data_IF_308741605424
#
_entry.id   IF_308741605424
#
_cell.length_a   1.000
_cell.length_b   1.000
_cell.length_c   1.000
_cell.angle_alpha   90.00
_cell.angle_beta   90.00
_cell.angle_gamma   90.00
#
_symmetry.space_group_name_H-M   'P 1'
#
loop_
_entity.id
_entity.type
_entity.pdbx_description
1 polymer ?
#
# COMPACT_ATOMS: atom_id res chain seq x y z
N UNK A 1 -13.38 -14.08 2.70
CA UNK A 1 -11.79 -14.66 2.42
C UNK A 1 -11.13 -13.97 3.01
N UNK A 2 -10.25 -13.71 3.89
CA UNK A 2 -9.24 -12.74 4.00
C UNK A 2 -8.28 -12.75 2.98
N UNK A 3 -8.02 -11.87 2.49
CA UNK A 3 -6.41 -11.66 1.86
C UNK A 3 -5.81 -10.69 1.86
N UNK A 4 -4.24 -10.81 2.25
CA UNK A 4 -3.44 -9.60 2.85
C UNK A 4 -3.10 -8.69 1.98
N UNK A 5 -3.00 -7.61 1.36
CA UNK A 5 -2.42 -7.05 0.45
C UNK A 5 -1.43 -5.76 0.99
N UNK A 6 -0.41 -5.43 0.80
CA UNK A 6 0.73 -4.39 1.06
C UNK A 6 0.81 -3.47 -0.59
N UNK A 7 0.83 -2.18 -0.34
CA UNK A 7 1.08 -1.61 -1.63
C UNK A 7 1.81 -0.45 -0.65
N UNK A 8 2.67 0.21 -1.31
CA UNK A 8 3.82 0.90 -0.80
C UNK A 8 4.12 1.62 -1.96
N UNK A 9 4.04 3.45 -2.51
CA UNK A 9 4.54 4.11 -3.66
C UNK A 9 4.86 5.76 -3.15
N UNK A 10 5.51 5.29 -4.23
CA UNK A 10 5.83 6.79 -3.68
C UNK A 10 6.97 7.52 -5.13
N UNK A 11 7.94 8.76 -4.74
CA UNK A 11 8.62 9.60 -6.42
C UNK A 11 10.07 8.75 -5.62
N UNK A 12 10.44 8.24 -5.03
CA UNK A 12 12.02 7.23 -4.64
C UNK A 12 12.00 6.15 -5.66
N UNK A 13 13.04 6.37 -6.88
CA UNK A 13 12.85 5.69 -7.96
C UNK A 13 13.66 4.67 -7.63
N UNK A 14 13.56 3.64 -7.62
CA UNK A 14 14.25 2.37 -7.28
C UNK A 14 15.76 2.02 -8.59
N UNK A 15 15.93 2.65 -9.75
CA UNK A 15 16.84 2.85 -10.31
C UNK A 15 18.04 3.64 -9.74
N UNK A 16 18.21 4.05 -8.45
CA UNK A 16 18.57 4.51 -7.46
C UNK A 16 19.21 2.81 -6.56
N UNK A 17 20.42 2.56 -7.19
CA UNK A 17 20.58 1.40 -6.69
C UNK A 17 20.76 0.46 -5.25
N UNK A 18 20.96 1.81 -4.48
CA UNK A 18 21.09 1.81 -2.72
C UNK A 18 19.44 1.67 -2.55
N UNK A 19 18.67 2.38 -3.22
CA UNK A 19 17.30 2.20 -2.88
C UNK A 19 16.65 1.05 -2.98
N UNK A 20 16.95 0.05 -4.32
CA UNK A 20 16.79 -1.28 -4.84
C UNK A 20 17.32 -2.34 -3.67
N UNK A 21 18.75 -1.82 -3.91
CA UNK A 21 19.47 -2.99 -2.75
C UNK A 21 19.52 -2.91 -1.37
N UNK A 22 18.65 -1.90 -0.33
CA UNK A 22 17.96 -1.45 0.42
C UNK A 22 17.22 -2.29 0.76
N UNK A 23 15.67 -1.97 -0.15
CA UNK A 23 14.59 -2.89 0.53
C UNK A 23 14.49 -4.32 -0.29
N UNK A 24 15.16 -5.07 -1.19
CA UNK A 24 15.93 -6.36 -1.41
C UNK A 24 16.55 -6.76 -0.02
N UNK A 25 17.80 -6.63 0.34
CA UNK A 25 18.21 -7.16 1.46
C UNK A 25 17.55 -6.81 2.98
N UNK A 26 16.40 -5.99 2.78
CA UNK A 26 14.79 -6.38 3.96
C UNK A 26 14.42 -7.61 3.51
N UNK A 27 14.42 -8.23 2.61
CA UNK A 27 13.66 -9.97 2.07
C UNK A 27 14.71 -10.84 2.42
N UNK A 28 15.96 -10.45 2.03
CA UNK A 28 17.13 -11.19 2.16
C UNK A 28 17.52 -11.75 3.66
N UNK A 29 17.67 -10.52 4.64
CA UNK A 29 17.65 -10.65 5.78
C UNK A 29 16.66 -11.68 7.00
N UNK A 30 15.24 -11.59 6.20
CA UNK A 30 13.81 -12.02 6.56
C UNK A 30 14.00 -13.78 6.26
N UNK A 31 14.01 -14.54 7.63
CA UNK A 31 14.12 -15.91 7.31
C UNK A 31 12.52 -16.65 6.47
N UNK A 32 11.61 -15.84 7.15
CA UNK A 32 10.28 -16.48 6.61
C UNK A 32 10.15 -15.30 5.74
N UNK A 33 10.67 -14.52 5.00
CA UNK A 33 10.19 -13.56 3.67
C UNK A 33 11.66 -13.93 2.81
N UNK A 34 12.03 -14.43 3.20
CA UNK A 34 13.28 -14.20 1.85
C UNK A 34 12.57 -15.47 0.46
N UNK A 35 13.22 -14.16 -0.44
CA UNK A 35 12.23 -14.60 -1.72
C UNK A 35 13.00 -16.28 -1.58
N UNK A 36 11.79 -16.89 -2.83
CA UNK A 36 12.49 -18.33 -3.46
C UNK A 36 12.68 -18.20 -5.18
N UNK A 37 11.88 -17.24 -5.45
CA UNK A 37 12.07 -17.25 -6.92
C UNK A 37 12.33 -15.56 -7.23
N UNK A 38 12.76 -15.41 -8.55
CA UNK A 38 12.33 -13.88 -8.90
C UNK A 38 11.88 -13.76 -10.39
N UNK A 39 11.90 -12.67 -11.15
CA UNK A 39 11.52 -12.21 -12.63
C UNK A 39 11.46 -11.10 -12.75
N UNK A 40 11.43 -11.03 -13.84
CA UNK A 40 11.12 -9.66 -15.09
C UNK A 40 10.01 -10.14 -15.89
N UNK A 41 9.22 -11.25 -15.49
CA UNK A 41 8.45 -11.67 -16.37
C UNK A 41 7.03 -12.12 -16.08
N UNK A 42 6.11 -12.04 -15.68
CA UNK A 42 4.85 -12.68 -15.40
C UNK A 42 4.43 -14.22 -15.41
N UNK A 43 5.12 -14.69 -16.77
CA UNK A 43 5.04 -16.16 -17.71
C UNK A 43 6.10 -17.06 -17.24
N UNK A 44 7.45 -16.24 -16.08
CA UNK A 44 8.38 -17.16 -15.92
C UNK A 44 8.88 -16.83 -14.54
N UNK A 45 9.34 -17.88 -14.07
CA UNK A 45 10.33 -17.57 -12.57
C UNK A 45 11.23 -18.26 -12.34
N UNK A 46 12.36 -17.83 -11.97
CA UNK A 46 13.83 -17.99 -11.93
C UNK A 46 13.88 -18.62 -10.50
N UNK A 47 14.48 -19.39 -10.11
CA UNK A 47 15.63 -19.36 -8.76
C UNK A 47 16.14 -18.18 -8.32
N UNK A 48 15.86 -17.44 -6.89
CA UNK A 48 16.54 -16.28 -6.50
C UNK A 48 18.29 -16.35 -6.69
N UNK A 49 18.44 -15.17 -7.39
CA UNK A 49 19.50 -14.98 -7.21
C UNK A 49 19.68 -13.08 -7.51
N UNK A 50 20.57 -12.86 -6.33
CA UNK A 50 20.76 -11.16 -5.92
C UNK A 50 21.43 -10.44 -7.06
N UNK A 51 22.24 -10.91 -7.45
CA UNK A 51 23.01 -10.16 -8.90
C UNK A 51 22.55 -10.20 -9.81
N UNK A 52 21.62 -11.01 -10.19
CA UNK A 52 20.81 -11.22 -11.61
C UNK A 52 19.79 -9.67 -11.04
N UNK A 53 19.20 -10.04 -10.20
CA UNK A 53 17.95 -8.59 -9.52
C UNK A 53 18.74 -7.50 -9.77
N UNK A 54 20.00 -7.10 -8.84
CA UNK A 54 20.75 -5.67 -9.10
C UNK A 54 20.87 -5.65 -10.43
N UNK A 55 21.70 -6.67 -11.32
CA UNK A 55 22.12 -6.70 -13.03
C UNK A 55 20.64 -5.98 -13.81
N UNK A 56 19.15 -6.33 -13.22
CA UNK A 56 18.25 -5.94 -13.81
C UNK A 56 17.68 -4.46 -13.79
N UNK A 57 18.09 -3.84 -12.64
CA UNK A 57 17.85 -2.38 -12.47
C UNK A 57 19.16 -1.36 -12.79
N UNK A 58 19.87 -2.20 -13.44
CA UNK A 58 21.78 -1.25 -14.20
C UNK A 58 21.08 -1.16 -15.95
N UNK A 59 19.92 -2.02 -15.94
CA UNK A 59 19.40 -2.71 -17.76
C UNK A 59 19.29 -0.85 -18.55
N UNK A 60 19.56 -1.23 -19.80
CA UNK A 60 19.25 0.21 -20.15
C UNK A 60 17.54 0.03 -21.21
N UNK A 61 17.10 -0.66 -20.62
CA UNK A 61 15.73 -1.21 -21.03
C UNK A 61 14.42 -0.66 -19.82
N UNK A 62 13.95 0.34 -20.24
CA UNK A 62 12.60 0.59 -18.86
C UNK A 62 11.34 0.78 -19.67
N UNK A 63 10.43 0.67 -19.41
CA UNK A 63 9.84 -0.14 -17.52
C UNK A 63 10.04 -1.52 -17.30
N UNK A 64 10.29 -1.86 -15.97
CA UNK A 64 9.87 -3.24 -15.96
C UNK A 64 9.68 -3.10 -14.46
N UNK A 65 8.62 -4.72 -14.24
CA UNK A 65 8.24 -4.90 -12.90
C UNK A 65 9.02 -6.10 -12.44
N UNK A 66 9.80 -5.96 -11.47
CA UNK A 66 10.85 -6.80 -10.83
C UNK A 66 9.56 -7.77 -10.12
N UNK A 67 9.27 -8.82 -10.35
CA UNK A 67 8.58 -9.75 -9.40
C UNK A 67 9.63 -10.74 -8.50
N UNK A 68 9.08 -10.65 -7.32
CA UNK A 68 9.96 -11.70 -6.13
C UNK A 68 8.24 -12.34 -5.69
N UNK A 69 9.13 -13.48 -5.40
CA UNK A 69 8.20 -14.82 -4.75
C UNK A 69 8.45 -15.71 -3.62
N UNK A 70 7.63 -16.60 -2.87
CA UNK A 70 7.80 -17.28 -2.44
C UNK A 70 6.97 -18.25 -2.05
N UNK A 71 6.84 -19.75 -1.99
CA UNK A 71 5.57 -20.36 -1.84
C UNK A 71 6.18 -21.21 -0.30
N UNK A 72 6.74 -20.88 0.26
CA UNK A 72 7.02 -21.40 2.25
C UNK A 72 5.88 -20.48 2.76
N UNK A 73 6.07 -20.89 4.16
CA UNK A 73 5.03 -20.59 5.29
C UNK A 73 4.38 -19.36 5.09
N UNK A 74 5.09 -18.07 4.86
CA UNK A 74 4.48 -17.07 4.79
C UNK A 74 4.33 -16.89 3.13
N UNK A 75 4.08 -17.40 2.24
CA UNK A 75 3.39 -17.32 0.84
C UNK A 75 3.49 -16.16 0.28
N UNK A 76 4.24 -15.36 -0.62
CA UNK A 76 3.88 -14.21 -1.02
C UNK A 76 4.19 -14.06 -2.35
N UNK A 77 3.25 -12.98 -3.50
CA UNK A 77 4.11 -12.77 -4.77
C UNK A 77 4.04 -11.17 -4.52
N UNK A 78 5.69 -10.67 -4.69
CA UNK A 78 5.46 -8.96 -4.90
C UNK A 78 5.80 -8.57 -6.18
N UNK A 79 5.17 -7.36 -6.72
CA UNK A 79 6.17 -6.76 -7.71
C UNK A 79 6.62 -5.52 -7.16
N UNK A 80 7.34 -5.34 -7.55
CA UNK A 80 8.59 -3.96 -7.56
C UNK A 80 8.76 -3.53 -8.93
N UNK A 81 7.93 -2.03 -8.56
CA UNK A 81 7.24 -1.08 -9.97
C UNK A 81 9.25 -0.44 -10.30
N UNK A 82 9.73 -1.25 -11.33
CA UNK A 82 10.87 0.04 -11.40
C UNK A 82 10.88 0.94 -11.91
N UNK A 83 9.89 1.67 -12.76
CA UNK A 83 9.11 2.51 -13.73
C UNK A 83 9.24 3.99 -13.51
N UNK A 84 8.66 5.19 -13.75
CA UNK A 84 8.35 6.16 -13.44
C UNK A 84 7.51 6.75 -12.39
N UNK A 85 6.38 5.37 -11.85
CA UNK A 85 5.77 5.40 -10.66
C UNK A 85 6.09 3.97 -9.95
N UNK A 86 7.23 4.59 -9.23
CA UNK A 86 8.03 3.25 -8.02
C UNK A 86 6.72 2.61 -7.25
N UNK A 87 6.90 1.36 -6.51
CA UNK A 87 6.23 0.86 -5.70
C UNK A 87 6.65 -0.22 -5.48
N UNK A 88 6.20 -1.16 -4.18
CA UNK A 88 6.28 -2.07 -4.02
C UNK A 88 4.89 -2.65 -3.36
N UNK A 89 4.17 -3.78 -4.09
CA UNK A 89 3.30 -4.82 -3.73
C UNK A 89 3.15 -6.06 -3.60
N UNK A 90 2.68 -6.29 -2.12
CA UNK A 90 2.76 -7.63 -2.19
C UNK A 90 1.58 -7.64 -1.61
N UNK A 91 0.99 -9.30 -2.11
CA UNK A 91 -0.06 -10.27 -1.79
C UNK A 91 0.69 -11.11 -0.91
N UNK A 92 0.36 -11.04 -0.11
CA UNK A 92 0.48 -12.65 1.31
C UNK A 92 -0.41 -13.83 0.94
N UNK A 93 -1.71 -13.61 -0.04
CA UNK A 93 -2.21 -14.34 -0.09
C UNK A 93 -3.36 -14.52 0.97
N UNK A 94 -4.63 -15.66 0.46
CA UNK A 94 -5.02 -16.22 1.30
C UNK A 94 -4.98 -17.17 2.49
N UNK A 95 -5.76 -16.82 3.76
CA UNK A 95 -5.45 -17.61 5.08
C UNK A 95 -3.93 -17.72 5.48
N UNK A 96 -3.52 -16.71 5.58
CA UNK A 96 -2.40 -16.38 6.32
C UNK A 96 -2.65 -16.87 7.89
N UNK A 97 -1.89 -17.62 8.56
CA UNK A 97 -2.03 -17.74 10.48
C UNK A 97 -2.05 -16.12 10.90
N UNK A 98 -2.65 -15.99 11.59
CA UNK A 98 -2.66 -14.67 12.76
C UNK A 98 -1.54 -14.17 13.41
N UNK A 99 -0.56 -15.29 13.45
CA UNK A 99 0.55 -14.49 14.07
C UNK A 99 1.51 -14.93 12.86
N UNK A 100 1.49 -15.21 11.58
CA UNK A 100 1.89 -14.42 10.58
C UNK A 100 1.32 -13.37 10.08
N UNK A 101 -0.05 -13.01 10.19
CA UNK A 101 -0.47 -11.90 9.81
C UNK A 101 0.12 -10.58 10.86
N UNK A 102 0.06 -10.78 12.03
CA UNK A 102 1.30 -9.98 12.83
C UNK A 102 2.83 -9.63 12.07
N UNK A 103 3.30 -10.81 11.77
CA UNK A 103 4.68 -10.30 11.58
C UNK A 103 5.04 -9.81 9.51
N UNK A 104 3.99 -9.94 8.98
CA UNK A 104 3.39 -9.02 7.45
C UNK A 104 3.30 -7.60 8.17
N UNK A 105 2.53 -7.24 9.36
CA UNK A 105 2.24 -5.67 9.43
C UNK A 105 3.92 -5.21 10.34
N UNK A 106 4.80 -5.96 11.00
CA UNK A 106 6.08 -5.49 11.27
C UNK A 106 7.07 -5.41 10.09
N UNK A 107 7.07 -6.50 9.28
CA UNK A 107 7.61 -6.13 7.72
C UNK A 107 7.53 -5.28 7.13
N UNK A 108 5.81 -4.93 6.86
CA UNK A 108 5.67 -3.79 6.41
C UNK A 108 6.47 -2.37 6.83
N UNK A 109 6.55 -2.16 8.16
CA UNK A 109 6.91 -1.45 8.79
C UNK A 109 8.51 -1.00 8.55
N UNK A 110 9.01 -2.22 8.76
CA UNK A 110 10.73 -1.86 8.02
C UNK A 110 10.64 -1.74 6.76
N UNK A 111 9.80 -1.86 5.74
CA UNK A 111 9.89 -1.57 4.14
C UNK A 111 9.49 -0.22 3.90
N UNK A 112 8.69 0.50 4.94
CA UNK A 112 8.17 1.96 4.90
C UNK A 112 9.34 2.61 5.37
N UNK A 113 9.80 2.19 6.56
CA UNK A 113 11.62 2.66 6.90
C UNK A 113 12.46 2.97 5.88
N UNK A 114 12.45 1.76 5.35
CA UNK A 114 13.75 1.54 3.87
C UNK A 114 13.21 2.62 2.79
N UNK A 115 11.85 2.22 2.73
CA UNK A 115 11.48 2.95 1.12
C UNK A 115 11.23 4.38 1.20
N UNK A 116 10.47 4.94 2.46
CA UNK A 116 9.90 5.71 3.02
C UNK A 116 8.72 6.49 1.71
N UNK A 117 8.04 5.82 1.61
CA UNK A 117 6.82 6.24 0.60
C UNK A 117 5.86 7.52 0.68
N UNK A 118 6.04 7.98 -0.18
CA UNK A 118 4.65 9.21 -0.27
C UNK A 118 3.39 8.52 0.19
N UNK A 119 2.64 7.18 0.10
CA UNK A 119 1.87 6.61 0.49
C UNK A 119 2.00 5.31 0.34
N UNK A 120 1.60 4.82 1.68
CA UNK A 120 1.60 3.46 1.93
C UNK A 120 0.24 2.68 2.58
N UNK A 121 -0.30 1.59 1.99
CA UNK A 121 -1.29 1.02 2.56
C UNK A 121 -1.31 -0.26 2.59
N UNK A 122 -2.20 -0.85 3.81
CA UNK A 122 -2.18 -2.74 3.84
C UNK A 122 -3.55 -2.59 3.95
N UNK A 123 -4.32 -3.77 4.01
CA UNK A 123 -5.20 -3.99 3.80
C UNK A 123 -6.03 -5.41 4.02
N UNK A 124 -6.80 -5.85 4.56
CA UNK A 124 -7.87 -7.62 4.68
C UNK A 124 -8.65 -7.74 3.42
N UNK A 125 -7.58 -7.15 2.41
CA UNK A 125 -9.22 -7.93 1.41
C UNK A 125 -9.98 -8.65 1.30
N UNK A 126 -11.49 -8.20 1.32
CA UNK A 126 -12.77 -9.08 2.01
C UNK A 126 -12.91 -9.97 0.74
N UNK A 127 -12.43 -9.65 -0.71
CA UNK A 127 -13.10 -10.41 -1.97
C UNK A 127 -14.41 -9.83 -2.61
N UNK A 128 -15.31 -8.80 -1.42
CA UNK A 128 -16.63 -8.45 -1.66
C UNK A 128 -16.33 -7.96 -3.04
N UNK A 129 -17.16 -8.57 -4.00
CA UNK A 129 -17.60 -7.81 -5.35
C UNK A 129 -19.22 -7.11 -5.35
N UNK A 130 -19.27 -6.33 -5.80
CA UNK A 130 -20.54 -5.65 -6.51
C UNK A 130 -21.56 -6.97 -7.71
N UNK A 131 -22.43 -6.78 -6.92
CA UNK A 131 -23.67 -5.69 -6.68
C UNK A 131 -23.56 -6.26 -4.85
N UNK A 132 -23.73 -5.53 -3.87
CA UNK A 132 -23.56 -5.81 -2.29
C UNK A 132 -25.01 -6.44 -1.56
N UNK A 133 -24.70 -7.26 -1.33
CA UNK A 133 -25.98 -7.51 -0.24
C UNK A 133 -26.06 -6.98 0.70
N UNK A 134 -24.95 -5.93 1.22
CA UNK A 134 -25.76 -5.17 2.48
C UNK A 134 -24.48 -3.92 2.55
N UNK A 135 -24.94 -2.79 3.85
CA UNK A 135 -24.04 -1.72 3.50
C UNK A 135 -22.77 -2.53 4.33
N UNK A 136 -22.63 -3.08 4.46
CA UNK A 136 -21.26 -3.55 5.63
C UNK A 136 -19.88 -3.92 4.53
N UNK A 137 -21.03 -4.98 3.64
CA UNK A 137 -20.12 -5.46 2.55
C UNK A 137 -19.66 -4.25 1.48
N UNK A 138 -20.66 -3.44 1.33
CA UNK A 138 -20.22 -2.00 0.88
C UNK A 138 -18.81 -1.36 1.42
N UNK A 139 -19.19 -0.99 2.87
CA UNK A 139 -18.42 -0.27 3.17
C UNK A 139 -17.09 -0.91 3.19
N UNK A 140 -17.04 -2.25 3.96
CA UNK A 140 -15.73 -3.10 3.57
C UNK A 140 -15.34 -3.17 1.66
N UNK A 141 -15.40 -2.92 1.04
CA UNK A 141 -15.33 -2.99 -0.16
C UNK A 141 -14.56 -1.33 -0.16
N UNK A 142 -15.47 -0.25 0.10
CA UNK A 142 -14.59 1.17 -0.28
C UNK A 142 -13.38 1.27 0.78
N UNK A 143 -12.70 0.53 1.99
CA UNK A 143 -11.81 0.29 2.60
C UNK A 143 -10.78 -0.63 2.04
N UNK A 144 -11.14 -1.75 0.85
CA UNK A 144 -10.77 -2.56 -0.02
C UNK A 144 -10.03 -1.70 -1.13
N UNK A 145 -10.75 -1.07 -1.87
CA UNK A 145 -10.38 0.02 -2.75
C UNK A 145 -9.76 1.76 -2.52
N UNK A 146 -9.32 1.43 -1.66
CA UNK A 146 -8.89 2.40 -0.60
C UNK A 146 -7.77 3.18 -1.48
N UNK A 147 -6.97 1.87 -2.09
CA UNK A 147 -5.47 1.98 -2.91
C UNK A 147 -6.32 1.32 -4.13
N UNK A 148 -7.27 0.44 -4.60
CA UNK A 148 -7.83 0.26 -6.01
C UNK A 148 -7.64 1.13 -6.66
N UNK A 149 -6.74 1.55 -6.74
CA UNK A 149 -6.38 2.19 -8.46
C UNK A 149 -4.46 2.27 -8.85
N UNK A 150 -4.86 0.94 -9.12
CA UNK A 150 -3.66 0.82 -10.37
C UNK A 150 -4.17 2.25 -11.50
N UNK A 151 -2.86 3.15 -11.01
CA UNK A 151 -3.70 4.55 -11.09
C UNK A 151 -4.94 5.18 -11.27
N UNK A 152 -5.45 5.90 -10.52
CA UNK A 152 -5.53 7.16 -10.33
C UNK A 152 -4.24 7.78 -9.71
N UNK A 153 -3.31 8.52 -10.52
CA UNK A 153 -2.23 8.93 -10.34
C UNK A 153 -2.29 9.61 -9.11
N UNK A 154 -2.03 9.24 -7.96
CA UNK A 154 -2.11 9.83 -6.76
C UNK A 154 -1.29 10.59 -6.38
N UNK A 155 -0.16 11.03 -7.32
CA UNK A 155 0.23 12.34 -7.46
C UNK A 155 -0.99 13.37 -8.39
N UNK A 156 -2.16 13.07 -8.88
CA UNK A 156 -2.53 14.03 -9.50
C UNK A 156 -4.17 13.86 -9.30
N UNK A 157 -4.47 12.98 -8.34
CA UNK A 157 -5.92 13.47 -8.17
C UNK A 157 -5.97 12.90 -6.34
N UNK A 158 -4.96 11.65 -6.00
CA UNK A 158 -5.15 11.97 -4.36
C UNK A 158 -5.11 10.37 -3.98
N UNK A 159 -4.74 9.87 -2.69
CA UNK A 159 -5.29 8.76 -2.46
C UNK A 159 -6.57 8.15 -2.13
N UNK A 160 -7.35 6.92 -2.51
CA UNK A 160 -8.94 6.99 -2.43
C UNK A 160 -9.74 6.69 -0.65
N UNK A 161 -8.34 6.48 0.41
CA UNK A 161 -8.49 6.36 1.41
C UNK A 161 -7.80 5.98 2.34
N UNK A 162 -8.27 5.82 3.35
CA UNK A 162 -7.56 4.79 4.67
C UNK A 162 -7.79 3.58 4.57
N UNK A 163 -6.45 2.76 4.50
CA UNK A 163 -6.85 1.53 4.87
C UNK A 163 -6.78 0.50 5.99
N UNK A 164 -6.38 -0.43 6.70
CA UNK A 164 -6.23 -0.74 7.95
C UNK A 164 -5.18 -0.08 8.41
N UNK A 165 -4.60 -0.31 7.85
CA UNK A 165 -2.96 0.52 8.19
C UNK A 165 -2.80 1.53 7.04
N UNK A 166 -2.22 3.24 6.92
CA UNK A 166 -1.72 4.08 6.03
C UNK A 166 -0.62 4.30 6.53
N UNK A 167 0.35 4.62 5.71
CA UNK A 167 1.42 5.16 5.75
C UNK A 167 1.69 6.63 5.19
N UNK A 168 1.65 7.38 5.58
CA UNK A 168 1.94 8.59 4.92
C UNK A 168 3.27 9.52 4.93
N UNK A 169 3.95 9.90 3.79
CA UNK A 169 4.81 10.53 3.53
C UNK A 169 5.00 11.52 3.89
N UNK A 170 6.15 12.62 3.80
CA UNK A 170 6.43 13.93 4.97
C UNK A 170 5.57 14.47 3.16
N UNK A 171 5.81 14.62 2.26
CA UNK A 171 5.38 15.44 1.68
C UNK A 171 3.86 15.58 1.65
N UNK A 172 3.03 13.85 2.07
CA UNK A 172 1.33 13.71 2.12
C UNK A 172 1.02 14.72 3.57
N UNK A 173 2.16 14.70 4.14
CA UNK A 173 1.86 15.10 6.43
C UNK A 173 1.64 16.56 5.48
N UNK A 174 2.47 17.04 4.63
CA UNK A 174 2.53 18.98 4.76
C UNK A 174 1.00 19.04 4.27
N UNK A 175 0.85 18.27 2.80
CA UNK A 175 -0.45 18.54 2.15
C UNK A 175 -1.84 18.51 2.97
N UNK A 176 -1.87 17.48 4.13
CA UNK A 176 -3.13 17.23 4.66
C UNK A 176 -2.79 18.37 5.82
N UNK A 177 -1.73 18.80 6.81
CA UNK A 177 -1.82 19.31 7.31
C UNK A 177 -0.83 18.25 8.59
N UNK A 178 -0.45 18.32 9.69
CA UNK A 178 0.56 18.09 10.55
C UNK A 178 -0.66 17.44 11.74
N UNK A 179 -1.28 18.68 11.76
CA UNK A 179 -2.39 18.56 13.35
C UNK A 179 -3.14 17.55 13.07
N UNK A 180 -3.69 17.77 11.52
CA UNK A 180 -5.17 17.28 10.88
C UNK A 180 -4.75 15.87 11.15
N UNK A 181 -3.79 15.87 10.74
CA UNK A 181 -3.50 13.88 10.33
C UNK A 181 -3.15 13.82 11.98
N UNK A 182 -2.83 14.15 12.90
CA UNK A 182 -2.43 13.44 14.22
C UNK A 182 -3.75 14.38 15.11
N UNK A 183 -4.40 14.42 15.01
CA UNK A 183 -6.18 14.48 15.68
C UNK A 183 -6.94 13.73 14.77
N UNK A 184 -6.56 13.14 13.82
CA UNK A 184 -7.63 12.10 13.28
C UNK A 184 -7.78 10.73 14.27
N UNK A 185 -8.95 10.39 14.50
CA UNK A 185 -9.56 9.49 15.31
C UNK A 185 -9.21 8.09 15.83
N UNK A 186 -8.02 7.98 15.21
CA UNK A 186 -7.53 6.45 15.30
C UNK A 186 -6.04 6.11 15.64
N UNK A 187 -5.65 5.57 15.82
CA UNK A 187 -4.13 5.17 16.48
C UNK A 187 -2.94 5.35 15.58
N UNK A 188 -2.61 6.41 16.19
CA UNK A 188 -1.58 7.37 15.15
C UNK A 188 -0.22 7.22 16.08
N UNK A 189 1.08 7.08 14.82
CA UNK A 189 2.40 7.02 15.13
C UNK A 189 2.77 7.69 14.45
N UNK A 190 4.05 8.71 14.75
CA UNK A 190 4.91 9.37 14.02
C UNK A 190 6.15 8.60 13.50
N UNK A 191 7.00 8.48 12.59
CA UNK A 191 7.85 7.58 11.68
C UNK A 191 9.22 8.82 12.06
N UNK A 192 10.01 7.77 11.67
CA UNK A 192 11.52 8.33 12.58
C UNK A 192 12.08 9.51 10.99
N UNK A 193 11.32 9.27 9.78
CA UNK A 193 11.26 9.79 8.40
C UNK A 193 10.85 10.91 7.94
N UNK A 194 9.90 11.39 9.63
CA UNK A 194 8.95 12.56 9.22
C UNK A 194 7.53 12.29 8.50
N UNK A 195 7.25 10.88 8.39
CA UNK A 195 5.93 10.28 7.85
C UNK A 195 4.57 10.18 9.56
N UNK A 196 3.62 9.86 8.88
CA UNK A 196 2.73 9.08 9.82
C UNK A 196 2.20 7.78 9.63
N UNK A 197 2.24 7.11 10.46
CA UNK A 197 1.56 5.93 10.63
C UNK A 197 0.02 5.76 11.02
N UNK A 198 -0.99 5.35 9.96
CA UNK A 198 -2.18 5.40 10.87
C UNK A 198 -2.68 4.16 10.45
N UNK A 199 -3.27 3.49 12.09
CA UNK A 199 -3.99 2.15 11.98
C UNK A 199 -5.46 2.01 12.75
N UNK A 200 -6.29 2.04 11.71
CA UNK A 200 -7.56 2.28 12.56
C UNK A 200 -8.12 1.38 13.53
N UNK A 201 -7.58 0.36 14.78
CA UNK A 201 -7.48 0.15 15.83
C UNK A 201 -5.80 -0.63 16.23
N UNK A 202 -5.42 -0.08 17.44
CA UNK A 202 -4.06 -0.92 17.51
C UNK A 202 -3.83 -1.88 17.27
N UNK A 203 -4.45 -3.07 16.64
CA UNK A 203 -3.98 -4.33 16.55
C UNK A 203 -4.53 -4.74 15.44
N UNK A 204 -4.37 -3.73 14.23
CA UNK A 204 -4.65 -4.33 12.73
C UNK A 204 -4.89 -5.54 12.00
N UNK A 205 -4.10 -6.17 12.76
CA UNK A 205 -4.55 -7.57 12.24
C UNK A 205 -5.06 -8.69 13.09
N UNK A 206 -5.63 -7.96 14.17
CA UNK A 206 -6.53 -8.78 14.84
C UNK A 206 -8.52 -8.27 14.52
N UNK A 207 -8.37 -7.00 13.43
CA UNK A 207 -9.70 -6.31 13.84
C UNK A 207 -10.86 -7.24 12.74
N UNK A 208 -11.98 -7.17 13.33
CA UNK A 208 -13.57 -7.25 12.69
C UNK A 208 -14.16 -6.05 11.63
N UNK A 209 -14.71 -6.17 10.89
CA UNK A 209 -15.14 -5.36 10.38
C UNK A 209 -15.79 -4.28 10.90
N UNK A 210 -16.47 -5.02 12.22
CA UNK A 210 -17.13 -3.99 12.80
C UNK A 210 -16.52 -3.19 13.86
N UNK A 211 -15.31 -3.64 14.40
CA UNK A 211 -14.53 -2.91 15.21
C UNK A 211 -13.33 -1.80 13.72
N UNK A 212 -13.77 -1.97 12.53
CA UNK A 212 -12.79 -0.69 11.72
C UNK A 212 -13.52 -0.22 10.78
N UNK A 213 -15.20 -0.32 10.87
CA UNK A 213 -16.01 0.61 9.58
C UNK A 213 -16.32 2.11 10.62
N UNK A 214 -16.76 1.84 11.86
CA UNK A 214 -17.12 3.11 12.38
C UNK A 214 -15.67 4.44 12.84
N UNK A 215 -14.41 3.33 12.67
CA UNK A 215 -13.13 4.57 12.70
C UNK A 215 -12.70 4.75 11.63
N UNK A 216 -13.18 3.99 10.92
CA UNK A 216 -12.44 4.36 9.37
C UNK A 216 -13.44 5.47 8.72
N UNK A 217 -15.01 5.22 9.05
CA UNK A 217 -15.83 6.72 8.50
C UNK A 217 -15.12 7.61 9.20
N UNK A 218 -15.20 7.79 10.73
CA UNK A 218 -15.27 9.05 11.55
C UNK A 218 -13.66 9.85 11.15
N UNK A 219 -12.66 8.26 10.91
CA UNK A 219 -11.38 8.95 10.56
C UNK A 219 -11.39 9.93 8.88
N UNK A 220 -12.31 8.90 8.27
CA UNK A 220 -12.36 9.76 6.43
C UNK A 220 -13.39 11.10 6.62
N UNK A 221 -14.25 11.34 7.68
CA UNK A 221 -15.12 12.48 7.78
C UNK A 221 -14.12 13.52 7.99
N UNK A 222 -13.57 13.15 9.17
CA UNK A 222 -11.83 14.27 9.77
C UNK A 222 -11.20 14.74 8.58
N UNK A 223 -10.74 13.68 7.62
CA UNK A 223 -9.52 13.94 6.73
C UNK A 223 -10.13 15.08 5.76
N UNK A 224 -11.72 14.61 5.39
CA UNK A 224 -11.99 15.27 3.94
C UNK A 224 -12.11 16.28 3.83
N UNK A 225 -11.91 17.29 5.19
CA UNK A 225 -11.47 18.70 4.93
C UNK A 225 -10.63 19.89 4.38
N UNK A 226 -9.24 18.52 4.26
CA UNK A 226 -8.17 18.79 3.68
C UNK A 226 -8.45 18.41 2.20
N UNK A 227 -9.14 17.63 1.38
CA UNK A 227 -9.22 18.12 -0.22
C UNK A 227 -8.12 17.11 -0.23
N UNK A 228 -7.34 16.19 -0.08
CA UNK A 228 -6.69 14.97 -0.35
C UNK A 228 -7.20 13.69 -1.07
N UNK A 229 -7.93 13.52 -0.62
CA UNK A 229 -8.49 12.38 -0.72
C UNK A 229 -9.55 12.41 -2.01
N UNK A 230 -9.58 10.97 -3.24
CA UNK A 230 -10.28 11.32 -4.51
C UNK A 230 -12.01 11.10 -3.76
N UNK A 231 -12.18 11.62 -4.12
CA UNK A 231 -13.82 11.36 -4.50
C UNK A 231 -13.92 10.46 -4.88
N UNK A 232 -14.40 8.84 -4.26
CA UNK A 232 -14.85 7.55 -4.92
C UNK A 232 -16.10 7.20 -5.05
N UNK A 233 -17.10 7.69 -6.16
CA UNK A 233 -18.27 6.83 -6.17
C UNK A 233 -18.17 5.82 -6.80
N UNK A 234 -19.35 5.03 -6.10
CA UNK A 234 -19.64 3.50 -6.40
C UNK A 234 -20.44 3.70 -6.60
N UNK A 235 -21.24 3.10 -7.96
CA UNK A 235 -22.56 2.74 -8.60
C UNK A 235 -23.20 1.80 -8.38
N UNK A 236 -24.51 1.51 -8.12
CA UNK A 236 -24.91 -0.06 -7.74
C UNK A 236 -24.57 -1.67 -8.62
N UNK A 237 -24.28 -1.52 -9.68
CA UNK A 237 -23.10 -2.22 -10.00
C UNK A 237 -21.65 -2.37 -10.35
N UNK A 238 -21.07 -1.37 -8.98
CA UNK A 238 -19.66 -1.24 -8.57
C UNK A 238 -18.82 -1.05 -9.44
N UNK A 239 -19.28 0.12 -10.47
CA UNK A 239 -18.27 0.77 -11.20
C UNK A 239 -17.69 1.85 -10.24
N UNK A 240 -16.24 1.92 -10.05
CA UNK A 240 -15.83 3.32 -9.29
C UNK A 240 -15.53 4.27 -10.62
N UNK A 241 -16.31 5.01 -9.84
CA UNK A 241 -16.05 6.50 -11.04
C UNK A 241 -15.28 7.19 -9.85
N UNK A 242 -14.00 7.77 -10.19
CA UNK A 242 -12.80 8.89 -9.62
C UNK A 242 -13.83 10.10 -10.05
N UNK A 243 -13.85 11.02 -9.28
CA UNK A 243 -14.12 12.57 -9.40
C UNK A 243 -12.53 13.08 -9.44
N UNK A 244 -12.46 14.06 -10.54
CA UNK A 244 -11.20 14.76 -10.13
C UNK A 244 -11.12 16.07 -9.75
N UNK A 245 -11.23 16.05 -8.32
CA UNK A 245 -11.23 17.07 -7.25
C UNK A 245 -9.91 17.69 -8.13
N UNK A 246 -10.02 19.39 -7.95
CA UNK A 246 -8.95 20.33 -8.22
C UNK A 246 -8.04 19.99 -6.93
N UNK A 247 -7.11 18.96 -7.03
CA UNK A 247 -6.19 18.25 -5.66
C UNK A 247 -5.16 19.38 -5.61
N UNK A 248 -4.74 19.79 -4.34
CA UNK A 248 -3.82 21.15 -4.19
C UNK A 248 -2.37 21.20 -4.96
N UNK A 249 -2.10 19.92 -4.93
CA UNK A 249 -1.18 19.40 -6.33
C UNK A 249 -1.74 19.96 -7.74
N UNK A 250 -2.41 19.70 -8.33
CA UNK A 250 -2.92 20.51 -9.83
C UNK A 250 -2.52 21.69 -9.80
N UNK A 251 -1.98 22.24 -8.50
CA UNK A 251 -1.57 23.89 -8.84
C UNK A 251 -0.52 24.08 -8.89
N UNK A 252 1.08 23.43 -9.23
CA UNK A 252 1.89 23.10 -9.34
C UNK A 252 3.09 22.94 -9.86
N UNK A 253 1.93 22.29 -11.16
CA UNK A 253 2.52 22.38 -12.69
C UNK A 253 2.08 23.02 -13.38
N UNK A 254 3.11 24.75 -13.37
CA UNK A 254 3.46 25.71 -14.32
C UNK A 254 4.99 25.81 -14.66
#
# INVERSE_FOLDING_TARGET
MKKVIMALVGNHRFYDLEVLASVINIFEQDNLLKPEYYSSDDRMYYDYNHDDIISFATGDVLPFDLQIRRKKRIKYNSIIKLDDRPGINIDFGQNIASKDLAYSFAFANRLAETYRPDFGWMHLFSGNQPPFEDELARNIYRIDIGMSGIAPRYDRYGPGGLGLRTFIGPRYVEIFGRELLLSTPAHIKELSWGGICIDLVPNPWQATPEDIIPVWQQSMEHLRSAQVFTHIELNDVGAVSFEVNKHPLSRRTL
#
